data_IF_856000464519
#
_entry.id   IF_856000464519
#
_cell.length_a   1.000
_cell.length_b   1.000
_cell.length_c   1.000
_cell.angle_alpha   90.00
_cell.angle_beta   90.00
_cell.angle_gamma   90.00
#
_symmetry.space_group_name_H-M   'P 1'
#
loop_
_entity.id
_entity.type
_entity.pdbx_description
1 polymer ?
#
# COMPACT_ATOMS: atom_id res chain seq x y z
N UNK A 1 -1.03 -10.87 7.89
CA UNK A 1 -0.91 -9.50 6.91
C UNK A 1 -1.48 -8.14 7.31
N UNK A 2 -0.64 -7.36 6.89
CA UNK A 2 -0.90 -5.75 7.25
C UNK A 2 -1.12 -4.89 6.38
N UNK A 3 -1.96 -3.71 6.38
CA UNK A 3 -1.90 -3.49 4.94
C UNK A 3 -1.92 -1.30 5.21
N UNK A 4 -1.45 -1.03 4.29
CA UNK A 4 -1.51 0.70 4.43
C UNK A 4 -0.60 0.97 5.91
N UNK A 5 -1.40 2.07 6.74
CA UNK A 5 -0.85 2.70 7.77
C UNK A 5 -0.54 1.23 8.86
N UNK A 6 -1.22 0.38 8.80
CA UNK A 6 -1.17 -1.27 9.59
C UNK A 6 0.32 -1.92 10.40
N UNK A 7 1.12 -0.97 9.33
CA UNK A 7 2.99 -1.38 9.09
C UNK A 7 3.31 -0.58 10.81
N UNK A 8 2.89 0.45 10.98
CA UNK A 8 3.38 1.17 12.17
C UNK A 8 2.49 0.85 13.53
N UNK A 9 1.64 0.10 13.68
CA UNK A 9 1.61 -0.71 14.63
C UNK A 9 2.49 -2.09 14.54
N UNK A 10 2.47 -2.41 13.83
CA UNK A 10 4.06 -3.94 13.51
C UNK A 10 5.22 -3.17 14.17
N UNK A 11 5.37 -2.04 13.39
CA UNK A 11 6.87 -1.46 13.66
C UNK A 11 6.62 -1.15 15.21
N UNK A 12 5.45 -0.04 15.94
CA UNK A 12 5.72 -0.14 17.61
C UNK A 12 5.86 -1.43 17.92
N UNK A 13 5.68 -2.84 17.78
CA UNK A 13 5.77 -3.90 18.39
C UNK A 13 6.87 -4.70 18.27
N UNK A 14 7.74 -3.80 17.49
CA UNK A 14 9.04 -4.63 17.25
C UNK A 14 9.05 -5.49 16.20
N UNK A 15 7.70 -6.42 15.84
CA UNK A 15 7.68 -7.22 14.98
C UNK A 15 8.47 -7.25 13.49
N UNK A 16 8.92 -6.18 12.96
CA UNK A 16 9.43 -5.85 11.80
C UNK A 16 10.84 -5.81 11.32
N UNK A 17 11.38 -6.04 12.76
CA UNK A 17 12.98 -6.19 12.86
C UNK A 17 13.63 -7.19 11.84
N UNK A 18 15.02 -6.60 10.96
CA UNK A 18 15.40 -7.86 10.22
C UNK A 18 14.37 -8.13 9.01
N UNK A 19 12.69 -7.48 8.89
CA UNK A 19 12.49 -8.30 7.88
C UNK A 19 11.90 -6.82 6.76
N UNK A 20 11.42 -7.55 5.71
CA UNK A 20 11.14 -6.49 4.55
C UNK A 20 9.82 -5.89 4.56
N UNK A 21 9.59 -4.88 4.76
CA UNK A 21 8.33 -4.23 4.85
C UNK A 21 8.05 -2.83 3.90
N UNK A 22 6.74 -2.68 3.99
CA UNK A 22 6.13 -1.18 2.84
C UNK A 22 5.21 -1.10 3.50
N UNK A 23 4.80 -0.02 2.54
CA UNK A 23 3.14 0.91 3.46
C UNK A 23 2.86 1.98 2.36
N UNK A 24 1.64 2.27 2.43
CA UNK A 24 1.10 3.51 1.33
C UNK A 24 2.31 4.12 1.36
N UNK A 25 2.11 4.56 0.10
CA UNK A 25 2.87 5.75 -0.38
C UNK A 25 3.01 7.28 0.30
N UNK A 26 3.79 8.39 0.48
CA UNK A 26 4.02 9.18 1.06
C UNK A 26 4.49 9.45 2.68
N UNK A 27 4.25 8.05 3.35
CA UNK A 27 4.80 7.47 4.41
C UNK A 27 5.67 6.53 4.85
N UNK A 28 6.32 6.12 3.16
CA UNK A 28 7.81 5.13 3.03
C UNK A 28 8.81 5.82 4.41
N UNK A 29 8.81 6.83 3.94
CA UNK A 29 9.72 7.85 4.87
C UNK A 29 9.67 7.67 6.22
N UNK A 30 8.58 8.15 6.99
CA UNK A 30 7.76 7.86 7.90
C UNK A 30 8.07 6.61 8.97
N UNK A 31 7.53 5.43 7.89
CA UNK A 31 7.86 3.46 8.11
C UNK A 31 9.73 3.70 8.29
N UNK A 32 10.39 4.54 7.45
CA UNK A 32 12.07 3.86 7.53
C UNK A 32 12.55 4.68 9.12
N UNK A 33 11.79 5.60 9.81
CA UNK A 33 12.00 6.39 10.99
C UNK A 33 11.62 5.73 11.81
N UNK A 34 10.17 5.13 11.81
CA UNK A 34 9.65 4.53 12.87
C UNK A 34 10.52 2.55 13.03
N UNK A 35 11.13 2.16 12.00
CA UNK A 35 11.65 1.22 12.13
C UNK A 35 12.78 0.75 11.57
N UNK A 36 13.92 1.38 12.08
CA UNK A 36 15.76 1.34 11.61
C UNK A 36 15.80 0.08 11.08
N UNK A 37 15.51 -0.68 11.86
CA UNK A 37 16.23 -2.54 11.62
C UNK A 37 15.24 -3.03 10.41
N UNK A 38 14.15 -2.56 10.12
CA UNK A 38 13.25 -3.02 9.02
C UNK A 38 14.09 -2.57 7.98
N UNK A 39 13.76 -3.45 6.25
CA UNK A 39 14.29 -3.27 5.06
C UNK A 39 12.99 -2.35 4.49
N UNK A 40 12.66 -0.96 4.42
CA UNK A 40 11.76 -0.83 4.00
C UNK A 40 11.72 -0.55 2.52
N UNK A 41 10.98 -0.96 1.93
CA UNK A 41 11.41 -1.13 0.27
C UNK A 41 9.94 0.03 0.17
N UNK A 42 10.33 0.68 -1.32
CA UNK A 42 8.99 1.43 -2.09
C UNK A 42 8.67 0.42 -3.39
N UNK A 43 9.55 0.23 -4.02
CA UNK A 43 9.22 -0.56 -5.10
C UNK A 43 8.42 -2.28 -5.31
N UNK A 44 7.90 -1.99 -4.16
CA UNK A 44 7.10 -3.51 -3.97
C UNK A 44 5.49 -3.20 -3.47
N UNK A 45 4.26 -3.66 -4.20
CA UNK A 45 2.92 -3.39 -3.92
C UNK A 45 2.82 -4.18 -2.76
N UNK A 46 3.63 -5.61 -2.50
CA UNK A 46 3.70 -5.81 -1.18
C UNK A 46 5.27 -7.21 -0.87
N UNK A 47 5.01 -7.18 0.06
CA UNK A 47 6.39 -8.16 0.43
C UNK A 47 5.83 -9.03 1.33
N UNK A 48 6.10 -10.41 1.25
CA UNK A 48 5.76 -11.69 2.10
C UNK A 48 6.96 -12.37 2.82
N UNK A 49 7.35 -12.24 3.76
CA UNK A 49 8.17 -12.89 4.66
C UNK A 49 8.08 -13.90 5.55
N UNK A 50 6.69 -14.86 4.80
CA UNK A 50 6.25 -16.22 5.22
C UNK A 50 5.28 -15.88 6.84
N UNK A 51 5.76 -15.58 7.52
CA UNK A 51 4.82 -15.49 8.77
C UNK A 51 4.14 -14.06 8.99
N UNK A 52 5.12 -12.87 8.52
CA UNK A 52 3.90 -11.59 8.12
C UNK A 52 4.48 -11.09 6.83
N UNK A 53 3.09 -10.79 6.22
CA UNK A 53 3.03 -10.17 4.98
C UNK A 53 2.77 -8.92 5.02
N UNK A 54 3.03 -7.85 4.17
CA UNK A 54 2.90 -6.04 4.68
C UNK A 54 2.37 -5.78 2.99
N UNK A 55 1.54 -5.26 3.04
CA UNK A 55 0.84 -4.76 1.23
C UNK A 55 1.07 -3.18 1.54
N UNK A 56 0.96 -2.05 0.54
CA UNK A 56 1.31 -0.54 0.57
C UNK A 56 0.02 0.04 0.58
N UNK A 57 -1.01 0.38 -0.89
CA UNK A 57 -2.13 0.63 -0.89
C UNK A 57 -3.15 0.03 -0.36
N UNK A 58 -4.16 0.26 -0.29
CA UNK A 58 -5.79 -0.30 -0.56
C UNK A 58 -5.89 -1.49 -1.30
N UNK A 59 -5.23 -1.25 -2.64
CA UNK A 59 -5.15 -2.31 -3.70
C UNK A 59 -4.33 -3.33 -3.85
N UNK A 60 -3.27 -3.02 -3.55
CA UNK A 60 -2.19 -3.82 -3.14
C UNK A 60 -2.38 -4.89 -1.77
N UNK A 61 -3.21 -4.66 -0.83
CA UNK A 61 -3.98 -5.13 0.22
C UNK A 61 -4.71 -6.22 -0.54
N UNK A 62 -5.56 -6.13 -1.89
CA UNK A 62 -6.01 -7.10 -2.34
C UNK A 62 -5.13 -7.96 -3.06
N UNK A 63 -4.25 -7.43 -4.15
CA UNK A 63 -3.39 -8.40 -4.55
C UNK A 63 -2.51 -9.50 -3.68
N UNK A 64 -2.37 -8.57 -2.19
CA UNK A 64 -1.20 -9.56 -1.12
C UNK A 64 -2.36 -10.78 -0.66
N UNK A 65 -3.90 -10.40 0.12
CA UNK A 65 -4.83 -11.21 0.17
C UNK A 65 -4.65 -12.41 -0.80
N UNK A 66 -4.73 -12.29 -2.42
CA UNK A 66 -4.76 -12.81 -3.48
C UNK A 66 -3.34 -13.83 -3.50
N UNK A 67 -2.19 -13.45 -3.32
CA UNK A 67 -1.15 -14.01 -3.02
C UNK A 67 -1.20 -15.43 -1.87
N UNK A 68 -1.71 -14.60 -0.72
CA UNK A 68 -1.67 -15.73 0.14
C UNK A 68 -2.71 -16.56 0.33
N UNK A 69 -3.61 -16.24 -0.53
CA UNK A 69 -4.79 -17.28 -0.73
C UNK A 69 -4.13 -18.41 -1.90
N UNK A 70 -3.25 -18.13 -3.13
CA UNK A 70 -2.44 -18.59 -4.10
C UNK A 70 -1.30 -19.47 -3.18
N UNK A 71 -0.78 -19.29 -2.37
CA UNK A 71 0.56 -19.77 -1.50
C UNK A 71 -0.49 -20.69 -0.20
N UNK A 72 -1.54 -20.84 -0.16
CA UNK A 72 -2.07 -21.95 0.71
C UNK A 72 -3.23 -22.96 -0.03
N UNK A 73 -3.45 -22.42 -0.71
CA UNK A 73 -5.15 -23.19 -1.30
C UNK A 73 -4.42 -23.40 -3.03
N UNK A 74 -3.54 -22.63 -3.14
CA UNK A 74 -3.47 -22.55 -5.00
C UNK A 74 -3.91 -21.70 -5.65
N UNK A 75 -2.98 -21.43 -7.17
CA UNK A 75 -3.54 -20.50 -8.09
C UNK A 75 -4.75 -19.95 -8.36
N UNK A 76 -5.52 -21.59 -8.60
CA UNK A 76 -6.91 -21.96 -8.87
C UNK A 76 -7.69 -21.17 -8.15
N UNK A 77 -7.62 -21.43 -6.47
CA UNK A 77 -8.43 -20.80 -5.90
C UNK A 77 -8.34 -19.32 -5.77
N UNK A 78 -7.05 -18.74 -5.73
CA UNK A 78 -7.12 -17.05 -5.81
C UNK A 78 -7.70 -16.96 -7.07
N UNK A 79 -7.85 -17.20 -8.48
CA UNK A 79 -8.51 -16.99 -9.30
C UNK A 79 -9.48 -17.31 -9.17
N UNK A 80 -10.26 -17.78 -8.48
CA UNK A 80 -11.65 -17.98 -8.58
C UNK A 80 -12.53 -16.61 -7.40
N UNK A 81 -11.52 -16.85 -6.57
CA UNK A 81 -11.88 -15.39 -5.72
C UNK A 81 -12.01 -14.13 -5.84
N UNK A 82 -10.63 -13.46 -7.26
CA UNK A 82 -10.71 -12.12 -8.07
C UNK A 82 -11.68 -12.44 -9.11
N UNK A 83 -11.91 -13.63 -9.33
CA UNK A 83 -13.37 -13.50 -10.60
C UNK A 83 -14.31 -13.02 -9.90
N UNK A 84 -14.96 -13.79 -8.82
CA UNK A 84 -15.85 -13.42 -7.62
C UNK A 84 -16.09 -11.56 -7.06
N UNK A 85 -15.02 -11.00 -7.44
CA UNK A 85 -14.37 -10.09 -6.77
C UNK A 85 -14.47 -9.08 -8.09
N UNK A 86 -14.93 -9.47 -9.12
CA UNK A 86 -14.82 -9.00 -10.71
C UNK A 86 -13.16 -7.87 -10.29
N UNK A 87 -12.21 -8.53 -9.92
CA UNK A 87 -10.90 -7.80 -9.90
C UNK A 87 -9.87 -8.60 -10.44
N UNK A 88 -9.72 -7.80 -11.71
CA UNK A 88 -8.21 -8.01 -12.59
C UNK A 88 -6.83 -8.23 -11.74
N UNK A 89 -6.72 -9.56 -11.15
CA UNK A 89 -5.81 -10.19 -10.36
C UNK A 89 -4.70 -10.29 -11.64
N UNK A 90 -3.55 -9.56 -11.48
CA UNK A 90 -2.47 -9.81 -12.25
C UNK A 90 -1.21 -10.17 -10.90
N UNK A 91 -1.05 -10.89 -10.85
CA UNK A 91 0.51 -11.51 -9.66
C UNK A 91 1.79 -11.10 -10.19
N UNK A 92 2.05 -11.00 -11.72
CA UNK A 92 3.21 -10.56 -12.31
C UNK A 92 3.62 -9.47 -12.53
N UNK A 93 2.29 -8.07 -12.49
CA UNK A 93 2.10 -6.83 -12.24
C UNK A 93 3.25 -6.14 -11.60
N UNK A 94 3.89 -5.37 -12.65
CA UNK A 94 5.01 -4.60 -12.02
C UNK A 94 4.62 -3.37 -11.76
N UNK A 95 3.67 -3.18 -11.70
CA UNK A 95 2.93 -1.60 -11.30
C UNK A 95 3.30 -1.50 -10.07
N UNK A 96 4.18 -0.10 -9.64
CA UNK A 96 4.08 -0.05 -8.36
C UNK A 96 4.12 1.64 -8.20
N UNK A 97 3.24 2.04 -7.28
CA UNK A 97 2.26 3.27 -7.30
C UNK A 97 3.53 3.91 -6.09
N UNK A 98 3.95 3.59 -5.14
CA UNK A 98 5.16 4.46 -4.11
C UNK A 98 6.44 4.74 -4.52
N UNK A 99 6.35 4.19 -5.66
CA UNK A 99 7.88 5.37 -5.75
C UNK A 99 7.81 6.08 -7.11
N UNK A 100 6.43 6.23 -7.32
CA UNK A 100 6.23 7.46 -8.24
C UNK A 100 5.49 8.22 -7.41
N UNK A 101 5.26 8.05 -6.52
CA UNK A 101 4.15 8.50 -5.70
C UNK A 101 5.39 10.21 -4.93
N UNK A 102 6.62 9.24 -4.23
CA UNK A 102 6.88 9.82 -3.56
C UNK A 102 8.28 10.71 -4.72
N UNK A 103 8.77 10.44 -5.72
CA UNK A 103 8.91 11.01 -6.48
C UNK A 103 8.18 12.34 -7.19
N UNK A 104 7.46 12.13 -7.27
CA UNK A 104 5.89 12.78 -7.82
C UNK A 104 5.25 13.74 -7.28
N UNK A 105 4.94 13.24 -6.05
CA UNK A 105 3.83 14.00 -5.07
C UNK A 105 4.22 14.02 -4.25
N UNK A 106 5.19 15.19 -4.12
CA UNK A 106 5.05 15.65 -2.64
C UNK A 106 4.01 16.85 -2.07
N UNK A 107 3.18 15.32 -1.31
CA UNK A 107 1.69 16.21 -0.62
C UNK A 107 2.33 17.31 0.09
N UNK A 108 2.60 18.38 -0.42
CA UNK A 108 2.46 19.66 -0.09
C UNK A 108 0.56 20.01 -0.23
N UNK A 109 -0.17 19.79 0.76
CA UNK A 109 -1.39 20.21 0.39
C UNK A 109 -1.81 21.43 0.04
N UNK A 110 -1.08 22.15 -0.69
CA UNK A 110 -1.17 23.12 -1.88
C UNK A 110 -1.75 22.61 -2.67
N UNK A 111 -2.40 22.63 -3.09
CA UNK A 111 -3.20 22.22 -4.26
C UNK A 111 -2.34 22.56 -5.69
N UNK A 112 -1.17 23.13 -5.53
CA UNK A 112 -0.72 23.79 -6.92
C UNK A 112 -0.54 22.83 -7.79
N UNK A 113 -0.48 21.48 -7.43
CA UNK A 113 0.25 20.45 -8.68
C UNK A 113 -0.72 18.84 -9.16
N UNK A 114 -2.44 19.83 -8.95
CA UNK A 114 -2.78 18.73 -10.22
C UNK A 114 -2.67 18.93 -11.84
N UNK A 115 -2.52 17.68 -12.14
CA UNK A 115 -2.28 17.81 -14.11
C UNK A 115 -3.36 17.93 -14.31
N UNK A 116 -3.65 18.80 -15.24
CA UNK A 116 -4.36 19.46 -16.01
C UNK A 116 -5.37 20.67 -15.83
N UNK A 117 -5.34 21.35 -14.65
CA UNK A 117 -6.05 22.21 -13.81
C UNK A 117 -7.15 21.96 -13.16
N UNK A 118 -7.43 20.60 -12.54
CA UNK A 118 -8.50 20.52 -11.84
C UNK A 118 -8.65 21.35 -10.41
N UNK A 119 -8.98 21.65 -10.36
CA UNK A 119 -9.22 22.89 -9.32
C UNK A 119 -10.60 22.03 -8.20
N UNK A 120 -10.15 21.98 -6.88
CA UNK A 120 -11.17 21.59 -6.15
C UNK A 120 -12.65 21.94 -6.41
N UNK A 121 -13.19 21.17 -6.08
CA UNK A 121 -15.30 22.43 -6.22
C UNK A 121 -14.84 23.03 -4.93
N UNK A 122 -14.95 24.31 -4.91
CA UNK A 122 -15.65 25.00 -3.86
C UNK A 122 -16.17 24.61 -3.16
N UNK A 123 -15.71 23.98 -1.41
CA UNK A 123 -16.56 23.53 -0.31
C UNK A 123 -18.15 25.06 -0.66
N UNK A 124 -18.72 24.73 -1.20
CA UNK A 124 -20.17 26.02 -0.85
C UNK A 124 -20.73 25.29 -0.22
N UNK A 125 -20.86 25.92 1.05
CA UNK A 125 -21.65 26.00 1.96
C UNK A 125 -21.43 25.68 3.61
N UNK A 126 -21.26 26.31 4.49
CA UNK A 126 -21.65 26.25 5.56
C UNK A 126 -22.94 25.22 6.12
N UNK A 127 -22.61 24.23 6.25
CA UNK A 127 -23.49 23.29 7.32
C UNK A 127 -23.56 23.77 8.74
N UNK A 128 -23.76 24.79 9.13
CA UNK A 128 -24.38 25.15 10.14
C UNK A 128 -25.48 24.42 10.60
N UNK A 129 -25.81 23.42 11.53
CA UNK A 129 -26.81 22.52 12.10
C UNK A 129 -26.05 22.35 13.25
#
# INVERSE_FOLDING_TARGET
>A
MFVCNGAFFLAKAGLLDGLEATTTFGLISKLREATPKAKVVDNKRYVDNGAIAAAAGLSSGIDCSLHIIDRFFGKGTAQMAALGMEYNWDPESRFVRAALADKYMQFDFDVKFLPGGWKPLAREGNLDH
#
